data_IF_530069068016
#
_entry.id   IF_530069068016
#
_cell.length_a   1.000
_cell.length_b   1.000
_cell.length_c   1.000
_cell.angle_alpha   90.00
_cell.angle_beta   90.00
_cell.angle_gamma   90.00
#
_symmetry.space_group_name_H-M   'P 1'
#
loop_
_entity.id
_entity.type
_entity.pdbx_description
1 polymer ?
#
# COMPACT_ATOMS: atom_id res chain seq x y z
N UNK A 1 -11.17 6.16 -12.65
CA UNK A 1 -10.26 6.81 -14.14
C UNK A 1 -10.60 5.55 -14.66
N UNK A 2 -10.37 4.27 -14.68
CA UNK A 2 -9.77 3.10 -15.44
C UNK A 2 -11.40 2.93 -16.23
N UNK A 3 -12.67 2.75 -15.69
CA UNK A 3 -13.75 2.37 -16.18
C UNK A 3 -13.93 3.78 -17.41
N UNK A 4 -13.60 4.89 -17.17
CA UNK A 4 -13.83 6.26 -18.01
C UNK A 4 -12.85 6.24 -18.93
N UNK A 5 -11.59 5.58 -18.89
CA UNK A 5 -10.75 5.02 -19.95
C UNK A 5 -11.08 4.17 -21.11
N UNK A 6 -12.14 2.89 -21.05
CA UNK A 6 -12.67 1.59 -21.67
C UNK A 6 -11.86 0.46 -20.95
N UNK A 7 -10.36 0.68 -19.72
CA UNK A 7 -10.32 -0.31 -18.90
C UNK A 7 -11.01 -1.52 -18.71
N UNK A 8 -10.57 -2.55 -18.94
CA UNK A 8 -11.71 -3.85 -18.54
C UNK A 8 -10.96 -3.84 -16.92
N UNK A 9 -11.52 -4.35 -16.22
CA UNK A 9 -10.77 -4.51 -14.59
C UNK A 9 -11.55 -5.71 -14.16
N UNK A 10 -10.65 -6.75 -13.99
CA UNK A 10 -10.96 -8.36 -13.65
C UNK A 10 -10.62 -8.40 -11.72
N UNK A 11 -11.60 -8.58 -11.29
CA UNK A 11 -11.81 -8.46 -9.59
C UNK A 11 -11.45 -10.26 -9.62
N UNK A 12 -11.04 -10.66 -8.60
CA UNK A 12 -10.67 -12.07 -7.77
C UNK A 12 -10.38 -13.19 -9.04
N UNK A 13 -9.45 -12.67 -9.53
CA UNK A 13 -8.52 -12.81 -10.64
C UNK A 13 -7.16 -13.08 -10.25
N UNK A 14 -6.21 -13.58 -9.67
CA UNK A 14 -5.18 -13.73 -9.26
C UNK A 14 -4.30 -14.41 -10.17
N UNK A 15 -3.16 -14.03 -10.45
CA UNK A 15 -2.45 -14.70 -11.24
C UNK A 15 -1.01 -15.30 -10.48
N UNK A 16 -1.06 -16.40 -10.99
CA UNK A 16 -0.30 -17.55 -10.42
C UNK A 16 1.07 -17.69 -10.99
N UNK A 17 1.08 -17.30 -12.55
CA UNK A 17 2.57 -17.45 -13.24
C UNK A 17 2.35 -16.66 -14.12
N UNK A 18 3.76 -16.30 -14.29
CA UNK A 18 4.44 -15.41 -16.06
C UNK A 18 4.94 -16.45 -16.54
N UNK A 19 4.29 -16.51 -18.39
CA UNK A 19 5.55 -17.02 -18.86
C UNK A 19 5.73 -16.02 -20.29
N UNK A 20 6.61 -16.21 -20.22
CA UNK A 20 7.80 -15.81 -21.63
C UNK A 20 7.77 -16.76 -22.99
N UNK A 21 6.64 -16.69 -23.60
CA UNK A 21 6.50 -17.36 -25.15
C UNK A 21 7.00 -16.11 -26.44
N UNK A 22 8.08 -16.92 -27.07
CA UNK A 22 8.68 -16.14 -27.91
C UNK A 22 7.63 -14.68 -28.44
N UNK A 23 6.88 -14.84 -29.22
CA UNK A 23 6.18 -13.37 -29.12
C UNK A 23 4.96 -13.26 -28.41
N UNK A 24 4.58 -13.26 -27.61
CA UNK A 24 4.08 -12.99 -26.28
C UNK A 24 4.17 -13.75 -24.82
N UNK A 25 3.19 -13.01 -24.10
CA UNK A 25 2.97 -13.44 -22.27
C UNK A 25 2.45 -14.03 -22.07
N UNK A 26 2.44 -15.39 -21.43
CA UNK A 26 1.19 -16.02 -20.68
C UNK A 26 1.23 -15.64 -19.56
N UNK A 27 -0.16 -15.37 -19.54
CA UNK A 27 -0.45 -14.84 -17.89
C UNK A 27 -1.48 -15.88 -16.76
N UNK A 28 -1.30 -16.82 -16.42
CA UNK A 28 -2.01 -17.91 -15.55
C UNK A 28 -2.76 -17.36 -14.53
N UNK A 29 -3.85 -17.65 -14.63
CA UNK A 29 -5.13 -17.48 -13.54
C UNK A 29 -5.64 -18.70 -13.03
N UNK A 30 -6.59 -18.53 -11.90
CA UNK A 30 -6.54 -20.07 -11.42
C UNK A 30 -7.51 -21.10 -12.89
N UNK A 31 -8.32 -19.89 -13.86
CA UNK A 31 -9.72 -20.58 -14.61
C UNK A 31 -9.13 -19.91 -16.05
N UNK A 32 -7.89 -18.86 -16.41
CA UNK A 32 -7.78 -18.91 -17.34
C UNK A 32 -6.33 -18.33 -18.03
N UNK A 33 -6.23 -18.50 -19.03
CA UNK A 33 -4.74 -17.72 -19.91
C UNK A 33 -5.29 -16.82 -20.49
N UNK A 34 -4.57 -16.00 -20.28
CA UNK A 34 -4.31 -14.80 -20.60
C UNK A 34 -2.81 -14.39 -21.50
N UNK A 35 -3.46 -14.14 -23.36
CA UNK A 35 -2.15 -13.86 -23.65
C UNK A 35 -2.07 -12.35 -24.14
N UNK A 36 -0.85 -11.78 -24.11
CA UNK A 36 -0.44 -10.61 -24.62
C UNK A 36 0.89 -10.31 -24.95
N UNK A 37 1.04 -9.27 -25.49
CA UNK A 37 2.17 -8.45 -26.37
C UNK A 37 2.92 -7.90 -25.19
N UNK A 38 2.40 -7.21 -23.89
CA UNK A 38 3.17 -6.61 -23.26
C UNK A 38 2.31 -6.56 -21.85
N UNK A 39 3.04 -6.93 -20.78
CA UNK A 39 2.36 -7.08 -19.58
C UNK A 39 2.80 -5.70 -18.93
N UNK A 40 2.60 -4.87 -17.96
CA UNK A 40 3.02 -4.56 -16.88
C UNK A 40 2.58 -4.96 -15.45
N UNK A 41 3.27 -5.36 -14.53
CA UNK A 41 3.33 -5.82 -13.04
C UNK A 41 3.81 -5.23 -12.13
N UNK A 42 2.80 -4.41 -11.47
CA UNK A 42 2.63 -3.18 -10.50
C UNK A 42 2.17 -3.78 -9.17
N UNK A 43 2.35 -5.13 -8.36
CA UNK A 43 1.75 -5.73 -7.79
C UNK A 43 2.29 -4.87 -5.98
N UNK A 44 3.59 -4.45 -5.86
CA UNK A 44 4.21 -3.63 -4.60
C UNK A 44 4.49 -4.88 -4.03
N UNK A 45 4.25 -4.43 -2.52
CA UNK A 45 4.13 -5.65 -1.51
C UNK A 45 3.66 -6.53 -1.78
N UNK A 46 2.41 -7.25 -2.35
CA UNK A 46 1.62 -8.51 -2.92
C UNK A 46 2.63 -9.01 -4.23
N UNK A 47 3.58 -8.67 -4.36
CA UNK A 47 4.34 -9.49 -5.39
C UNK A 47 4.60 -10.82 -5.47
N UNK A 48 4.63 -11.54 -4.44
CA UNK A 48 5.18 -13.19 -4.30
C UNK A 48 5.88 -13.05 -5.03
N UNK A 49 6.31 -14.68 -5.45
CA UNK A 49 6.97 -15.16 -6.02
C UNK A 49 6.86 -15.40 -7.71
N UNK A 50 5.56 -14.23 -8.03
CA UNK A 50 5.37 -13.88 -9.32
C UNK A 50 6.49 -13.65 -10.50
N UNK A 51 7.55 -12.59 -9.90
CA UNK A 51 8.88 -12.37 -10.88
C UNK A 51 10.15 -13.31 -10.31
N UNK A 52 9.66 -14.20 -9.79
CA UNK A 52 11.03 -15.34 -9.16
C UNK A 52 12.33 -14.49 -8.49
N UNK A 53 13.48 -14.51 -8.71
CA UNK A 53 14.91 -13.90 -7.68
C UNK A 53 14.75 -12.09 -7.39
N UNK A 54 14.10 -11.60 -8.78
CA UNK A 54 13.30 -10.23 -8.71
C UNK A 54 13.01 -9.47 -7.37
N UNK A 55 11.94 -9.95 -6.81
CA UNK A 55 10.94 -10.28 -5.49
C UNK A 55 11.95 -9.45 -4.27
N UNK A 56 13.59 -10.04 -4.28
CA UNK A 56 14.16 -10.14 -3.37
C UNK A 56 15.30 -8.52 -3.42
N UNK A 57 14.47 -7.67 -4.22
CA UNK A 57 14.94 -6.13 -4.26
C UNK A 57 14.38 -5.59 -2.72
N UNK A 58 13.22 -6.19 -2.18
CA UNK A 58 12.83 -5.37 -0.97
C UNK A 58 11.90 -6.25 -0.26
N UNK A 59 11.75 -5.52 1.12
CA UNK A 59 11.19 -6.37 1.62
C UNK A 59 9.78 -6.00 2.34
N UNK A 60 8.65 -7.37 2.25
CA UNK A 60 7.25 -6.80 2.64
C UNK A 60 7.41 -6.04 3.97
N UNK A 61 6.82 -5.35 4.28
CA UNK A 61 6.37 -4.49 5.62
C UNK A 61 4.78 -4.48 5.49
N UNK A 62 4.56 -5.02 6.73
CA UNK A 62 2.78 -5.22 6.73
C UNK A 62 2.64 -3.42 7.79
N UNK A 63 1.81 -2.36 7.68
CA UNK A 63 1.43 -1.53 8.69
C UNK A 63 0.09 -1.14 8.86
N UNK A 64 -0.48 -0.11 9.72
CA UNK A 64 -1.37 -0.37 9.86
C UNK A 64 -2.43 0.77 10.35
N UNK A 65 -3.41 1.30 10.18
CA UNK A 65 -3.90 2.24 10.36
C UNK A 65 -5.29 2.45 10.91
N UNK A 66 -5.79 3.05 11.80
CA UNK A 66 -6.75 3.08 12.30
C UNK A 66 -7.91 4.43 12.27
N UNK A 67 -8.75 3.93 12.13
CA UNK A 67 -9.88 5.50 11.86
C UNK A 67 -10.61 5.53 13.67
N UNK A 68 -10.67 6.59 14.33
CA UNK A 68 -11.77 6.71 14.89
C UNK A 68 -13.52 6.81 14.91
N UNK A 69 -14.35 7.36 15.43
CA UNK A 69 -15.62 8.06 14.82
C UNK A 69 -15.44 9.60 14.73
N UNK A 70 -16.18 10.21 14.25
CA UNK A 70 -16.29 11.36 13.89
C UNK A 70 -16.42 12.43 15.14
N UNK A 71 -15.04 13.17 15.50
CA UNK A 71 -14.99 13.75 16.61
C UNK A 71 -15.24 15.40 16.72
N UNK A 72 -16.06 15.75 15.36
CA UNK A 72 -16.21 16.98 15.38
C UNK A 72 -14.78 18.08 15.14
N UNK A 73 -15.66 18.98 14.58
CA UNK A 73 -14.74 20.48 14.29
C UNK A 73 -13.84 21.15 15.62
N UNK A 74 -14.35 20.74 16.18
CA UNK A 74 -13.81 21.48 17.95
C UNK A 74 -12.92 20.94 18.22
N UNK A 75 -12.96 19.38 18.14
CA UNK A 75 -12.09 18.70 18.95
C UNK A 75 -11.03 18.34 17.66
N UNK A 76 -11.11 18.10 16.42
CA UNK A 76 -10.45 17.97 15.38
C UNK A 76 -9.07 19.46 15.41
N UNK A 77 -9.81 20.48 15.26
CA UNK A 77 -8.83 21.82 15.26
C UNK A 77 -8.19 21.96 17.07
N UNK A 78 -8.48 21.34 18.05
CA UNK A 78 -7.57 21.48 19.43
C UNK A 78 -6.43 20.47 19.09
N UNK A 79 -6.48 19.23 18.31
CA UNK A 79 -5.99 18.03 17.90
C UNK A 79 -4.85 18.90 17.36
N UNK A 80 -5.34 19.38 15.89
CA UNK A 80 -4.35 19.46 14.59
C UNK A 80 -5.03 20.72 14.32
N UNK A 81 -4.42 22.15 14.70
CA UNK A 81 -4.42 23.30 14.61
C UNK A 81 -5.28 23.75 13.22
N UNK A 82 -4.23 23.28 12.29
CA UNK A 82 -4.11 23.27 10.73
C UNK A 82 -4.89 21.59 10.10
N UNK A 83 -5.59 21.48 9.16
CA UNK A 83 -6.33 20.33 8.86
C UNK A 83 -5.00 19.93 7.91
N UNK A 84 -4.19 19.82 8.45
CA UNK A 84 -2.78 18.63 7.60
C UNK A 84 -2.20 17.39 8.20
N UNK A 85 -1.73 16.75 7.55
CA UNK A 85 -1.24 15.69 8.01
C UNK A 85 0.01 15.94 8.32
N UNK A 86 -0.08 15.52 10.12
CA UNK A 86 1.36 15.28 10.52
C UNK A 86 2.59 13.81 10.76
N UNK A 87 3.61 13.90 10.72
CA UNK A 87 4.39 12.57 10.89
C UNK A 87 5.45 12.84 11.26
N UNK A 88 5.91 12.40 12.34
CA UNK A 88 6.97 12.76 13.10
C UNK A 88 7.94 12.10 12.68
N UNK A 89 9.68 12.30 13.56
CA UNK A 89 10.85 11.99 13.06
C UNK A 89 11.35 10.54 13.22
N UNK A 90 10.59 9.62 13.87
CA UNK A 90 11.59 8.56 14.12
C UNK A 90 11.53 7.21 13.05
N UNK A 91 12.10 6.04 13.66
CA UNK A 91 12.39 4.99 12.40
C UNK A 91 11.19 4.98 12.26
N UNK A 92 10.46 3.97 12.96
CA UNK A 92 8.75 3.52 13.01
C UNK A 92 8.35 4.54 12.85
N UNK A 93 7.81 5.60 12.43
CA UNK A 93 6.96 6.86 12.26
C UNK A 93 5.43 6.44 12.66
N UNK A 94 4.91 7.47 13.20
CA UNK A 94 3.84 7.75 13.67
C UNK A 94 3.14 8.82 12.75
N UNK A 95 2.07 8.46 11.67
CA UNK A 95 1.34 9.75 10.87
C UNK A 95 0.00 9.59 10.81
N UNK A 96 -0.92 10.61 11.36
CA UNK A 96 -2.01 11.12 11.54
C UNK A 96 -2.47 12.32 10.76
N UNK A 97 -3.90 12.23 10.79
CA UNK A 97 -4.40 13.15 10.19
C UNK A 97 -6.19 13.50 10.20
N UNK A 98 -7.04 14.15 10.58
CA UNK A 98 -8.12 14.56 9.87
C UNK A 98 -9.14 13.98 8.81
N UNK A 99 -9.93 13.50 8.38
CA UNK A 99 -11.05 13.11 7.38
C UNK A 99 -11.67 13.97 7.33
N UNK A 100 -12.27 14.36 6.31
CA UNK A 100 -13.37 15.24 5.93
C UNK A 100 -14.91 15.39 6.80
N UNK A 101 -14.60 14.25 7.11
CA UNK A 101 -15.60 14.04 8.52
C UNK A 101 -15.44 13.64 9.84
N UNK A 102 -13.99 14.73 10.17
CA UNK A 102 -13.55 14.70 11.31
C UNK A 102 -13.10 13.62 12.01
N UNK A 103 -12.49 12.49 11.38
CA UNK A 103 -12.34 11.31 11.94
C UNK A 103 -10.48 11.55 11.97
N UNK A 104 -9.93 11.18 13.52
CA UNK A 104 -8.72 10.81 13.19
C UNK A 104 -7.90 9.84 12.88
N UNK A 105 -7.49 9.40 11.74
CA UNK A 105 -6.80 8.84 10.91
C UNK A 105 -5.49 8.77 11.55
N UNK A 106 -4.93 7.33 12.45
CA UNK A 106 -3.56 7.13 12.60
C UNK A 106 -2.82 6.18 12.30
N UNK A 107 -1.86 5.91 12.05
CA UNK A 107 -1.08 4.75 11.50
C UNK A 107 0.28 5.05 12.33
N UNK A 108 1.30 4.09 11.94
CA UNK A 108 2.52 3.70 12.12
C UNK A 108 2.94 2.77 12.71
N UNK A 109 2.00 1.70 12.90
CA UNK A 109 2.85 0.48 13.43
C UNK A 109 3.13 -0.72 12.47
N UNK A 110 4.22 -0.82 12.67
CA UNK A 110 5.14 -2.14 11.37
C UNK A 110 4.98 -3.32 12.10
N UNK A 111 4.93 -4.55 11.23
CA UNK A 111 5.69 -5.48 10.81
C UNK A 111 5.99 -6.21 10.16
N UNK A 112 7.16 -6.81 9.79
CA UNK A 112 8.14 -7.79 9.50
C UNK A 112 7.76 -9.39 8.98
N UNK A 113 6.54 -9.38 9.51
CA UNK A 113 5.89 -10.93 9.88
C UNK A 113 5.08 -11.52 8.03
N UNK A 114 4.87 -12.59 7.53
CA UNK A 114 4.08 -12.72 6.67
C UNK A 114 2.47 -12.74 6.73
N UNK A 115 2.02 -12.99 8.19
CA UNK A 115 0.61 -12.42 8.69
C UNK A 115 0.70 -11.15 9.31
N UNK A 116 -1.10 -10.00 8.93
CA UNK A 116 -0.98 -9.20 9.75
C UNK A 116 -1.53 -9.83 11.03
N UNK A 117 -1.16 -8.71 12.10
CA UNK A 117 -1.66 -9.06 13.78
C UNK A 117 -3.37 -9.15 13.65
N UNK A 118 -3.72 -10.23 14.59
CA UNK A 118 -5.04 -10.48 14.72
C UNK A 118 -5.87 -9.04 15.27
N UNK A 119 -5.20 -8.40 15.79
CA UNK A 119 -5.72 -7.73 16.84
C UNK A 119 -5.11 -5.90 16.16
N UNK A 120 -4.80 -5.56 14.71
CA UNK A 120 -4.95 -4.13 14.63
C UNK A 120 -5.24 -3.31 15.28
N UNK A 121 -6.37 -2.95 15.40
CA UNK A 121 -7.03 -1.93 16.57
C UNK A 121 -6.78 -1.92 17.61
N UNK A 122 -6.31 -2.57 18.46
CA UNK A 122 -5.92 -2.38 19.55
C UNK A 122 -3.95 -2.21 19.64
N UNK A 123 -3.15 -2.81 18.70
CA UNK A 123 -2.10 -2.80 17.97
C UNK A 123 -2.11 -0.96 17.93
N UNK A 124 -2.37 -0.36 16.53
CA UNK A 124 -2.67 0.72 16.54
C UNK A 124 -2.85 1.81 17.79
N UNK A 125 -4.19 1.15 18.57
CA UNK A 125 -4.77 2.61 19.34
C UNK A 125 -3.51 2.47 20.67
N UNK A 126 -2.81 1.97 21.11
CA UNK A 126 -1.50 1.72 22.12
C UNK A 126 -0.79 2.96 21.46
N UNK A 127 -0.51 3.25 20.20
CA UNK A 127 0.64 4.20 19.66
C UNK A 127 -0.49 5.53 19.58
N UNK A 128 -1.55 5.29 19.53
CA UNK A 128 -2.61 6.61 19.29
C UNK A 128 -2.41 6.95 20.48
N UNK A 129 -2.78 6.60 21.78
CA UNK A 129 -2.86 6.98 23.12
C UNK A 129 -2.07 7.54 23.53
N UNK A 130 -0.65 7.57 23.35
CA UNK A 130 1.04 7.60 23.74
C UNK A 130 0.87 9.21 23.33
N UNK A 131 -0.10 9.17 21.71
CA UNK A 131 0.49 10.97 20.97
C UNK A 131 -1.07 11.09 21.41
N UNK A 132 -1.65 10.95 21.94
CA UNK A 132 -3.27 11.59 22.44
C UNK A 132 -4.36 10.95 23.13
N UNK A 133 -3.75 11.17 24.88
CA UNK A 133 -3.98 10.20 25.61
C UNK A 133 -5.79 10.25 25.53
N UNK A 134 -6.30 11.45 25.70
CA UNK A 134 -7.95 11.78 25.22
C UNK A 134 -8.58 10.60 24.58
N UNK A 135 -8.08 10.57 23.29
CA UNK A 135 -8.22 9.45 22.37
C UNK A 135 -9.46 8.49 23.03
N UNK A 136 -8.54 7.70 24.47
CA UNK A 136 -8.87 6.93 25.11
C UNK A 136 -10.73 7.09 25.05
N UNK A 137 -11.45 7.81 25.25
CA UNK A 137 -12.53 8.05 25.73
C UNK A 137 -13.19 7.89 23.68
N UNK A 138 -12.57 8.02 22.78
CA UNK A 138 -13.96 7.95 21.49
C UNK A 138 -13.48 6.83 21.04
N UNK A 139 -14.74 5.99 20.24
CA UNK A 139 -14.78 4.80 19.53
C UNK A 139 -13.64 4.79 18.53
N UNK A 140 -12.63 3.27 18.22
CA UNK A 140 -12.28 3.48 16.87
C UNK A 140 -13.24 2.42 16.04
N UNK A 141 -13.78 2.99 15.48
CA UNK A 141 -14.90 2.41 14.20
C UNK A 141 -13.71 1.33 13.08
N UNK A 142 -13.15 2.07 12.41
CA UNK A 142 -11.84 1.34 11.55
C UNK A 142 -11.05 1.04 11.80
N UNK A 143 -10.54 -0.46 11.34
CA UNK A 143 -8.91 -0.58 11.39
C UNK A 143 -8.13 -1.34 9.91
N UNK A 144 -6.94 -1.44 9.51
CA UNK A 144 -7.52 -1.78 8.27
C UNK A 144 -5.82 -2.08 8.40
N UNK A 145 -4.78 -2.70 7.51
CA UNK A 145 -3.33 -2.93 7.16
C UNK A 145 -3.44 -3.10 5.72
N UNK A 146 -2.19 -2.81 5.65
CA UNK A 146 -1.54 -3.07 4.19
C UNK A 146 -0.70 -3.51 4.12
N UNK A 147 0.15 -4.12 2.97
CA UNK A 147 1.71 -4.62 2.84
C UNK A 147 2.63 -3.66 1.65
N UNK A 148 3.22 -3.35 2.52
CA UNK A 148 4.81 -1.92 1.83
C UNK A 148 5.21 -2.88 1.18
N UNK A 149 5.77 -2.29 -0.03
CA UNK A 149 7.28 -2.89 -0.24
C UNK A 149 8.06 -1.73 -0.15
N UNK A 150 9.19 -2.32 0.95
CA UNK A 150 10.89 -1.38 1.06
C UNK A 150 11.89 -1.53 0.55
N UNK A 151 12.36 -0.98 -0.20
CA UNK A 151 13.55 -0.79 -1.15
C UNK A 151 14.80 -0.73 -0.07
N UNK A 152 15.85 -1.58 -0.24
CA UNK A 152 17.23 -1.28 0.53
C UNK A 152 17.89 0.76 0.50
N UNK A 153 17.53 1.45 -0.63
CA UNK A 153 17.74 2.46 -0.85
C UNK A 153 16.03 3.17 -0.81
N UNK A 154 15.52 2.61 -0.55
CA UNK A 154 14.08 3.28 -0.04
C UNK A 154 13.67 4.02 -1.54
N UNK A 155 14.65 4.18 -2.54
CA UNK A 155 13.53 4.12 -4.07
C UNK A 155 12.80 3.06 -4.78
N UNK A 156 11.99 3.99 -5.51
CA UNK A 156 11.13 2.66 -6.38
C UNK A 156 12.01 2.01 -7.83
N UNK A 157 11.52 0.93 -7.66
CA UNK A 157 12.41 -0.31 -8.58
C UNK A 157 11.41 -0.62 -9.95
N UNK A 158 11.88 0.43 -10.33
CA UNK A 158 11.61 -0.08 -12.42
C UNK A 158 12.59 -0.86 -13.43
N UNK A 159 11.96 -1.69 -13.42
CA UNK A 159 12.59 -2.65 -15.06
C UNK A 159 12.10 -3.36 -16.07
N UNK A 160 12.92 -3.54 -16.88
CA UNK A 160 11.93 -4.58 -17.69
C UNK A 160 12.60 -6.08 -17.64
N UNK A 161 11.67 -7.01 -18.02
CA UNK A 161 11.75 -8.57 -18.39
C UNK A 161 11.34 -9.33 -19.28
N UNK A 162 11.98 -10.04 -19.77
CA UNK A 162 11.64 -11.25 -21.03
C UNK A 162 11.56 -9.95 -22.41
N UNK A 163 12.62 -9.48 -23.00
CA UNK A 163 13.00 -9.05 -23.34
C UNK A 163 12.02 -7.82 -23.89
N UNK A 164 11.93 -7.33 -22.60
CA UNK A 164 11.08 -5.68 -22.83
C UNK A 164 9.39 -6.04 -23.08
N UNK A 165 9.20 -7.59 -22.91
CA UNK A 165 7.36 -7.52 -23.21
C UNK A 165 6.97 -6.80 -21.48
N UNK A 166 7.57 -7.67 -20.59
CA UNK A 166 7.20 -7.32 -19.01
C UNK A 166 7.92 -5.80 -18.86
N UNK A 167 6.83 -5.24 -18.23
CA UNK A 167 7.42 -4.05 -17.28
C UNK A 167 7.02 -4.46 -15.44
N UNK A 168 7.84 -3.85 -14.96
CA UNK A 168 7.36 -3.94 -13.47
C UNK A 168 7.55 -2.31 -12.57
N UNK A 169 7.33 -2.27 -11.50
CA UNK A 169 6.93 -0.73 -11.00
C UNK A 169 6.82 -1.73 -9.57
N UNK A 170 7.69 -1.12 -8.24
CA UNK A 170 6.87 -1.60 -7.15
C UNK A 170 8.36 -0.72 -6.33
N UNK A 171 8.18 -1.52 -5.16
CA UNK A 171 8.74 -0.95 -3.85
C UNK A 171 9.18 0.31 -3.43
N UNK A 172 7.39 1.02 -3.35
CA UNK A 172 7.98 2.64 -3.70
C UNK A 172 7.77 3.11 -1.74
N UNK A 173 8.05 2.49 -0.64
CA UNK A 173 8.96 2.36 0.54
C UNK A 173 8.15 3.27 0.73
N UNK A 174 6.74 3.50 1.07
CA UNK A 174 5.46 4.43 1.66
C UNK A 174 5.72 5.49 0.64
N UNK A 175 5.84 5.78 -0.58
CA UNK A 175 5.43 6.96 -1.11
C UNK A 175 5.01 6.71 -2.55
N UNK A 176 4.52 5.57 -2.82
CA UNK A 176 3.88 4.88 -3.42
C UNK A 176 2.59 5.92 -4.57
N UNK A 177 1.78 6.68 -3.77
CA UNK A 177 0.70 7.54 -4.01
C UNK A 177 1.47 8.32 -5.22
N UNK A 178 2.28 8.99 -5.15
CA UNK A 178 3.31 9.95 -5.81
C UNK A 178 3.77 9.51 -6.97
N UNK A 179 4.60 8.70 -6.45
CA UNK A 179 5.96 8.06 -7.46
C UNK A 179 5.35 7.13 -8.19
N UNK A 180 4.27 6.41 -7.94
CA UNK A 180 3.18 5.56 -8.93
C UNK A 180 2.69 6.30 -10.26
N UNK A 181 2.27 7.25 -10.04
CA UNK A 181 1.95 8.57 -11.49
C UNK A 181 3.01 9.08 -12.07
N UNK A 182 4.24 9.39 -11.41
CA UNK A 182 5.57 9.31 -12.07
C UNK A 182 5.69 8.42 -12.97
N UNK A 183 5.95 6.94 -12.43
CA UNK A 183 6.19 5.47 -12.91
C UNK A 183 5.32 5.39 -14.32
N UNK A 184 4.25 5.54 -14.27
CA UNK A 184 3.21 5.16 -15.45
C UNK A 184 3.10 6.55 -16.61
N UNK A 185 4.00 7.54 -16.18
CA UNK A 185 4.35 8.34 -17.05
C UNK A 185 5.92 7.64 -18.00
N UNK A 186 6.72 6.92 -17.14
CA UNK A 186 8.19 7.01 -17.52
C UNK A 186 7.55 5.24 -18.41
N UNK A 187 6.43 4.73 -18.28
CA UNK A 187 6.53 3.25 -18.88
C UNK A 187 5.55 3.99 -20.40
#
# INVERSE_FOLDING_TARGET
>A
ACIKNNIKIFENSPVNKIEDKNFEVHIHTNNHIIKSKKIIVACNGYLDDLLGPNRNYFMPINNYIIATEPLGESVAKKLIRRNCGVIDSRFMIDYYRFSEDFRLLFGGPETITSKFVKDAKNFVAKRMYKVFPEMQKYKIEFSWGGTLAISINRLPILGYLMNQKLIYSHAYSGHGLAMSVMAGKLI
#
